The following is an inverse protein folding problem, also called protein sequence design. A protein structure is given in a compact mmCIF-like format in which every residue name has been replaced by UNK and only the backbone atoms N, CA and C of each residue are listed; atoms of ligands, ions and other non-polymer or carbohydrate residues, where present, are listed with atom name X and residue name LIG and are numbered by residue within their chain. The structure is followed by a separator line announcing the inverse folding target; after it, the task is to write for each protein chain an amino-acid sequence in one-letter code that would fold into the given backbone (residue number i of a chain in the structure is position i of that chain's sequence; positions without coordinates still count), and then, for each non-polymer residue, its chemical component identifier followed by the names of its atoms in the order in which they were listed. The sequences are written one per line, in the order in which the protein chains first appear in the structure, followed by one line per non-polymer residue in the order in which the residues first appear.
data_IF_822172375604
#
_entry.id   IF_822172375604
#
_cell.length_a   1.000
_cell.length_b   1.000
_cell.length_c   1.000
_cell.angle_alpha   90.00
_cell.angle_beta   90.00
_cell.angle_gamma   90.00
#
_symmetry.space_group_name_H-M   'P 1'
#
loop_
_entity.id
_entity.type
_entity.pdbx_description
1 polymer ?
#
# COMPACT_ATOMS: atom_id res chain seq x y z
N UNK A 1 -23.03 -4.02 6.95
CA UNK A 1 -23.51 -3.59 5.75
C UNK A 1 -22.57 -3.48 4.71
N UNK A 2 -22.88 -4.53 3.57
CA UNK A 2 -22.10 -4.50 2.49
C UNK A 2 -22.19 -2.93 1.85
N UNK A 3 -21.90 -2.05 1.68
CA UNK A 3 -21.66 -1.25 0.90
C UNK A 3 -21.87 -1.13 -0.66
N UNK A 4 -22.89 -1.85 -1.44
CA UNK A 4 -22.96 -2.02 -3.44
C UNK A 4 -22.68 -0.84 -3.57
N UNK A 5 -22.00 0.09 -3.49
CA UNK A 5 -22.07 1.47 -4.69
C UNK A 5 -21.02 1.37 -5.06
N UNK A 6 -20.15 0.78 -4.89
CA UNK A 6 -18.65 1.23 -5.46
C UNK A 6 -18.71 -0.10 -6.92
N UNK A 7 -18.60 0.60 -7.78
CA UNK A 7 -17.68 -0.17 -9.12
C UNK A 7 -17.31 -1.51 -8.79
N UNK A 8 -17.57 -2.11 -9.07
CA UNK A 8 -16.92 -3.53 -8.52
C UNK A 8 -15.64 -3.88 -8.77
N UNK A 9 -14.47 -3.25 -9.73
CA UNK A 9 -13.82 -2.93 -11.11
C UNK A 9 -13.04 -1.63 -9.55
N UNK A 10 -13.48 -1.10 -9.61
CA UNK A 10 -12.86 0.21 -8.32
C UNK A 10 -12.95 -0.71 -6.92
N UNK A 11 -13.36 -1.43 -6.54
CA UNK A 11 -13.36 -2.04 -5.13
C UNK A 11 -11.97 -3.24 -5.52
N UNK A 12 -12.48 -4.48 -6.70
CA UNK A 12 -10.82 -4.59 -6.79
C UNK A 12 -9.79 -4.16 -6.90
N UNK A 13 -9.48 -3.03 -7.50
CA UNK A 13 -8.13 -2.03 -7.75
C UNK A 13 -7.93 -1.61 -6.02
N UNK A 14 -8.82 -1.14 -5.33
CA UNK A 14 -8.49 -0.58 -4.12
C UNK A 14 -8.22 -1.59 -3.10
N UNK A 15 -8.52 -2.76 -3.32
CA UNK A 15 -8.30 -3.65 -2.30
C UNK A 15 -7.39 -4.72 -2.84
N UNK A 16 -6.67 -4.58 -4.10
CA UNK A 16 -5.48 -5.34 -4.59
C UNK A 16 -4.27 -5.66 -3.96
N UNK A 17 -3.91 -6.64 -3.41
CA UNK A 17 -2.72 -6.76 -2.65
C UNK A 17 -1.24 -6.26 -3.30
N UNK A 18 -1.23 -6.20 -4.20
CA UNK A 18 -0.02 -5.67 -5.36
C UNK A 18 0.41 -3.95 -5.22
N UNK A 19 -1.39 -3.22 -4.80
CA UNK A 19 -1.22 -2.26 -4.90
C UNK A 19 -1.05 -1.57 -3.35
N UNK A 20 -1.55 -1.77 -2.36
CA UNK A 20 -1.52 -1.85 -1.10
C UNK A 20 -0.37 -2.03 -0.76
N UNK A 21 0.55 -3.04 -0.88
CA UNK A 21 1.73 -3.26 -0.97
C UNK A 21 2.71 -2.40 -1.54
N UNK A 22 2.64 -1.89 -2.58
CA UNK A 22 3.33 -0.85 -3.12
C UNK A 22 2.68 0.22 -2.66
N UNK A 23 2.22 0.93 -1.79
CA UNK A 23 1.58 2.15 -1.45
C UNK A 23 2.44 2.14 0.05
N UNK A 24 2.46 0.42 0.90
CA UNK A 24 2.79 0.78 2.21
C UNK A 24 4.50 1.39 1.82
N UNK A 25 4.72 0.13 0.73
CA UNK A 25 6.72 0.44 0.57
C UNK A 25 6.40 2.56 0.21
N UNK A 26 5.94 2.74 -0.47
CA UNK A 26 6.07 4.26 -0.70
C UNK A 26 6.32 5.17 0.49
N UNK A 27 5.31 5.07 1.18
CA UNK A 27 5.24 5.45 2.94
C UNK A 27 6.20 5.41 3.62
N UNK A 28 6.78 4.21 3.56
CA UNK A 28 8.22 3.82 4.45
C UNK A 28 9.35 4.16 3.95
N UNK A 29 8.99 4.14 2.91
CA UNK A 29 10.29 4.82 1.70
C UNK A 29 10.33 6.77 2.37
N UNK A 30 9.41 7.69 2.01
CA UNK A 30 9.20 8.86 2.53
C UNK A 30 9.62 8.38 3.97
N UNK A 31 9.04 8.12 5.16
CA UNK A 31 9.77 7.97 6.16
C UNK A 31 11.16 8.09 6.20
N UNK A 32 11.45 7.07 5.75
CA UNK A 32 13.21 6.69 5.65
C UNK A 32 13.75 7.94 5.16
N UNK A 33 13.31 8.76 4.43
CA UNK A 33 13.94 9.96 3.71
C UNK A 33 14.15 11.33 4.71
N UNK A 34 12.83 11.23 5.59
CA UNK A 34 12.83 12.24 6.79
C UNK A 34 13.57 11.76 7.69
N UNK A 35 13.62 10.58 8.31
CA UNK A 35 14.78 9.81 9.06
C UNK A 35 15.93 9.76 8.78
N UNK A 36 16.58 9.63 8.23
CA UNK A 36 17.98 9.15 7.48
C UNK A 36 18.76 10.28 7.49
N UNK A 37 18.06 11.47 6.38
CA UNK A 37 18.35 12.49 5.72
C UNK A 37 19.44 11.98 4.28
N UNK A 38 19.49 10.88 4.22
CA UNK A 38 19.91 10.15 2.98
C UNK A 38 19.29 10.58 2.40
N UNK A 39 19.10 11.20 1.19
CA UNK A 39 18.13 11.05 -0.15
C UNK A 39 18.14 9.72 -1.14
N UNK A 40 18.94 9.42 -1.33
CA UNK A 40 19.99 8.84 -2.33
C UNK A 40 19.20 7.62 -2.62
N UNK A 41 19.11 6.44 -1.35
CA UNK A 41 18.61 5.22 -1.26
C UNK A 41 16.79 5.39 -1.37
N UNK A 42 16.18 5.89 -0.67
CA UNK A 42 15.09 6.10 -0.39
C UNK A 42 14.14 6.56 -1.31
N UNK A 43 14.58 7.47 -2.04
CA UNK A 43 14.31 8.37 -3.57
C UNK A 43 14.76 7.31 -4.72
N UNK A 44 15.68 6.62 -5.00
CA UNK A 44 15.29 5.37 -5.51
C UNK A 44 14.50 4.36 -5.43
N UNK A 45 14.15 4.23 -4.62
CA UNK A 45 13.10 2.98 -4.08
C UNK A 45 12.04 3.32 -3.88
N UNK A 46 11.73 4.85 -3.68
CA UNK A 46 10.64 5.50 -3.73
C UNK A 46 10.02 5.91 -5.28
N UNK A 47 10.79 5.84 -6.08
CA UNK A 47 10.49 6.21 -7.58
C UNK A 47 10.16 4.84 -8.01
N UNK A 48 11.20 3.93 -7.88
CA UNK A 48 11.20 2.39 -8.27
C UNK A 48 9.16 2.05 -7.78
N UNK A 49 8.98 2.41 -6.69
CA UNK A 49 7.67 2.27 -6.15
C UNK A 49 6.57 3.13 -7.09
N UNK A 50 6.96 4.25 -7.46
CA UNK A 50 5.86 4.60 -7.99
C UNK A 50 5.53 4.38 -9.54
N UNK A 51 6.70 3.95 -10.11
CA UNK A 51 6.81 3.24 -11.63
C UNK A 51 6.17 2.14 -11.45
N UNK A 52 6.10 1.46 -10.73
CA UNK A 52 5.66 0.05 -10.31
C UNK A 52 3.99 0.34 -10.10
N UNK A 53 4.02 1.09 -9.08
CA UNK A 53 2.44 1.60 -9.22
C UNK A 53 1.67 2.08 -10.43
N UNK A 54 2.24 2.69 -11.15
CA UNK A 54 1.61 3.77 -12.09
C UNK A 54 1.84 2.22 -13.29
N UNK A 55 2.51 1.73 -13.21
CA UNK A 55 2.62 0.47 -14.34
C UNK A 55 1.65 -0.29 -14.00
N UNK A 56 1.72 -0.49 -12.99
CA UNK A 56 0.60 -1.82 -12.35
C UNK A 56 -1.30 -0.96 -12.25
N UNK A 57 -1.43 0.16 -12.19
CA UNK A 57 -2.66 0.91 -12.34
C UNK A 57 -3.03 1.20 -14.05
N UNK A 58 -1.99 1.22 -14.78
CA UNK A 58 -2.09 1.70 -16.64
C UNK A 58 -2.44 0.06 -16.99
N UNK A 59 -2.11 -0.61 -16.82
CA UNK A 59 -2.01 -2.14 -16.90
C UNK A 59 -3.52 -3.30 -16.41
N UNK A 60 -3.67 -2.43 -14.66
CA UNK A 60 -5.60 -3.19 -14.60
C UNK A 60 -6.91 -2.56 -15.41
N UNK A 61 -6.20 -0.88 -15.62
CA UNK A 61 -6.78 -0.45 -16.76
C UNK A 61 -7.41 -0.41 -18.19
N UNK A 62 -6.14 -0.72 -18.65
CA UNK A 62 -5.90 -1.62 -20.03
C UNK A 62 -6.23 -2.58 -20.24
N UNK A 63 -6.01 -3.57 -19.39
CA UNK A 63 -5.87 -5.35 -19.67
C UNK A 63 -7.56 -5.48 -19.11
N UNK A 64 -7.82 -5.08 -18.18
CA UNK A 64 -9.43 -5.15 -17.41
C UNK A 64 -9.13 -6.52 -17.40
N UNK A 65 -8.47 -7.35 -16.28
CA UNK A 65 -8.63 -8.15 -16.12
C UNK A 65 -9.69 -9.13 -15.28
N UNK A 66 -9.46 -10.18 -15.79
CA UNK A 66 -10.84 -11.14 -15.13
C UNK A 66 -11.38 -11.43 -13.79
N UNK A 67 -9.86 -11.78 -13.16
CA UNK A 67 -9.87 -12.27 -11.85
C UNK A 67 -8.67 -11.31 -11.34
N UNK A 68 -8.51 -11.07 -9.94
CA UNK A 68 -7.49 -10.47 -8.94
C UNK A 68 -7.30 -10.73 -7.87
N UNK A 69 -6.05 -10.97 -7.34
CA UNK A 69 -5.87 -11.40 -5.55
C UNK A 69 -6.07 -10.06 -5.01
N UNK A 70 -7.33 -9.88 -4.18
CA UNK A 70 -7.51 -9.36 -3.61
C UNK A 70 -7.43 -9.51 -1.53
N UNK A 71 -7.01 -8.23 -0.95
CA UNK A 71 -6.62 -8.92 0.77
C UNK A 71 -7.20 -7.82 1.12
N UNK A 72 -8.40 -7.89 1.87
CA UNK A 72 -8.90 -7.08 2.91
C UNK A 72 -8.28 -6.46 3.73
N UNK A 73 -7.18 -7.29 4.27
CA UNK A 73 -6.37 -6.72 5.69
C UNK A 73 -5.09 -5.99 5.30
N UNK A 74 -4.72 -6.44 4.71
CA UNK A 74 -3.62 -5.62 4.05
C UNK A 74 -4.25 -4.11 3.48
N UNK A 75 -5.04 -3.84 2.55
CA UNK A 75 -6.03 -3.05 2.51
C UNK A 75 -6.40 -1.91 3.46
N UNK A 76 -6.94 -2.72 4.59
CA UNK A 76 -7.25 -1.72 5.64
C UNK A 76 -6.04 -1.34 6.87
N UNK A 77 -4.82 -2.07 6.06
CA UNK A 77 -3.39 -1.58 7.37
C UNK A 77 -2.63 -0.35 5.96
N UNK A 78 -3.34 -0.36 4.82
CA UNK A 78 -2.81 0.69 4.14
C UNK A 78 -3.45 1.65 4.50
N UNK A 79 -4.52 1.88 4.73
CA UNK A 79 -5.58 2.98 5.56
C UNK A 79 -4.73 3.18 6.52
N UNK A 80 -4.48 2.46 7.54
CA UNK A 80 -4.33 3.46 8.91
C UNK A 80 -2.74 3.78 8.91
N UNK A 81 -1.66 3.25 7.81
CA UNK A 81 -0.46 3.58 7.53
C UNK A 81 -0.77 4.58 6.48
N UNK A 82 -1.24 5.23 5.95
CA UNK A 82 -1.69 6.63 5.32
C UNK A 82 -2.28 7.51 6.40
N UNK A 83 -2.78 7.42 6.94
CA UNK A 83 -3.48 8.08 7.94
C UNK A 83 -2.61 8.41 9.24
N UNK A 84 -1.65 7.53 9.14
CA UNK A 84 -0.22 8.12 10.42
C UNK A 84 0.54 8.72 9.83
N UNK A 85 0.58 8.54 8.52
CA UNK A 85 1.72 9.28 7.81
C UNK A 85 1.45 10.94 7.30
N UNK A 86 -0.12 11.08 7.15
CA UNK A 86 -0.51 11.91 7.57
C UNK A 86 -0.60 12.89 9.03
N UNK A 87 -0.82 12.48 9.34
CA UNK A 87 -0.49 12.79 10.87
C UNK A 87 0.83 13.19 11.22
N UNK A 88 1.80 12.28 11.29
CA UNK A 88 3.38 12.43 11.64
C UNK A 88 3.79 13.92 10.56
N UNK A 89 3.45 13.84 9.57
CA UNK A 89 3.76 14.91 8.39
C UNK A 89 3.03 16.11 8.52
N UNK A 90 2.33 15.99 9.02
CA UNK A 90 1.25 17.02 9.69
C UNK A 90 1.91 17.94 10.99
N UNK A 91 1.93 17.19 11.58
CA UNK A 91 2.92 17.56 13.05
C UNK A 91 4.11 18.33 12.95
N UNK A 92 4.94 17.88 11.93
CA UNK A 92 6.10 18.19 11.75
C UNK A 92 6.94 17.06 13.27
N UNK A 93 6.59 16.53 14.06
CA UNK A 93 6.66 15.34 14.99
C UNK A 93 8.58 15.39 15.41
N UNK A 94 9.03 16.16 16.40
CA UNK A 94 10.92 15.86 16.50
C UNK A 94 11.03 14.55 16.88
N UNK A 95 10.37 13.39 17.30
CA UNK A 95 11.11 12.28 17.78
C UNK A 95 11.19 11.53 16.78
N UNK A 96 12.62 11.37 16.99
CA UNK A 96 12.84 9.72 15.88
C UNK A 96 12.21 8.81 15.89
N UNK A 97 11.29 8.64 16.63
CA UNK A 97 11.08 7.31 16.91
C UNK A 97 9.32 7.29 15.78
N UNK A 98 9.19 8.19 16.00
CA UNK A 98 7.51 8.47 15.13
C UNK A 98 8.48 7.96 13.58
N UNK A 99 9.20 7.79 13.60
CA UNK A 99 9.91 7.44 12.13
C UNK A 99 10.20 6.28 11.89
N UNK A 100 10.45 5.68 13.18
CA UNK A 100 11.21 4.20 13.15
C UNK A 100 10.34 3.08 13.20
N UNK A 101 9.06 3.59 13.57
CA UNK A 101 7.45 2.84 14.01
C UNK A 101 6.87 2.38 12.87
N UNK A 102 6.54 2.65 12.22
CA UNK A 102 6.47 2.53 10.23
C UNK A 102 6.97 1.91 9.80
N UNK A 103 8.52 2.18 9.68
CA UNK A 103 9.36 0.86 9.15
C UNK A 103 9.64 -0.04 10.06
N UNK A 104 9.48 -0.33 11.24
CA UNK A 104 9.76 -1.85 11.95
C UNK A 104 7.93 -2.20 11.70
N UNK A 105 7.06 -1.46 11.50
CA UNK A 105 5.53 -2.18 11.50
C UNK A 105 5.73 -2.94 9.86
N UNK A 106 6.21 -1.70 9.27
CA UNK A 106 5.96 -2.73 7.69
C UNK A 106 6.64 -3.55 7.17
N UNK A 107 8.18 -4.07 8.37
CA UNK A 107 8.35 -5.33 8.38
C UNK A 107 7.70 -6.42 8.66
N UNK A 108 7.17 -6.21 9.82
CA UNK A 108 6.47 -7.26 10.68
C UNK A 108 5.06 -7.72 9.77
N UNK A 109 4.56 -6.15 9.19
CA UNK A 109 3.26 -7.07 8.14
C UNK A 109 3.59 -7.66 6.89
N UNK A 110 4.68 -7.28 6.09
CA UNK A 110 5.54 -8.02 5.07
C UNK A 110 5.52 -9.59 5.50
N UNK A 111 6.23 -10.18 6.78
CA UNK A 111 6.20 -10.97 7.23
C UNK A 111 4.79 -11.71 7.61
N UNK A 112 3.68 -11.68 7.83
CA UNK A 112 2.76 -11.87 8.56
C UNK A 112 1.57 -11.85 7.35
N UNK A 113 2.15 -11.20 5.89
CA UNK A 113 1.55 -11.26 4.50
C UNK A 113 2.19 -12.14 3.89
N UNK A 114 3.12 -13.11 4.15
CA UNK A 114 3.77 -14.01 3.49
C UNK A 114 3.32 -15.15 3.85
N UNK A 115 3.21 -15.03 5.54
CA UNK A 115 2.50 -16.27 6.33
C UNK A 115 1.10 -16.29 6.01
N UNK A 116 0.77 -15.21 5.90
CA UNK A 116 -0.94 -15.22 6.23
C UNK A 116 -1.74 -15.80 4.93
N UNK A 117 -2.41 -16.88 5.18
CA UNK A 117 -3.23 -17.38 3.75
C UNK A 117 -4.70 -16.53 3.98
N UNK A 118 -4.20 -15.05 3.51
CA UNK A 118 -6.11 -14.07 3.40
C UNK A 118 -6.25 -13.44 2.17
N UNK A 119 -5.80 -14.19 1.31
CA UNK A 119 -5.30 -13.76 -0.04
C UNK A 119 -6.14 -14.60 -1.16
N UNK A 120 -7.62 -13.22 -1.80
CA UNK A 120 -8.96 -13.98 -2.29
C UNK A 120 -8.88 -13.95 -3.14
N UNK A 121 -8.85 -14.51 -4.27
CA UNK A 121 -9.25 -14.67 -6.06
C UNK A 121 -10.40 -13.83 -5.98
N UNK A 122 -10.71 -12.30 -6.41
CA UNK A 122 -11.94 -11.82 -6.66
C UNK A 122 -12.30 -12.01 -8.20
N UNK A 123 -13.35 -12.96 -8.78
CA UNK A 123 -13.52 -11.89 -9.65
C UNK A 123 -14.58 -11.14 -10.15
N UNK A 124 -14.02 -10.37 -11.40
CA UNK A 124 -14.55 -9.03 -11.48
C UNK A 124 -15.75 -8.64 -12.28
N UNK A 125 -16.05 -9.76 -13.55
CA UNK A 125 -17.07 -10.39 -13.71
C UNK A 125 -17.99 -11.35 -13.21
N UNK A 126 -19.24 -10.51 -12.44
CA UNK A 126 -20.18 -11.38 -11.80
C UNK A 126 -21.20 -11.83 -12.70
N UNK A 127 -21.14 -13.20 -13.77
CA UNK A 127 -21.97 -12.59 -14.49
C UNK A 127 -23.21 -12.88 -14.11
#
# INVERSE_FOLDING_TARGET
MKNITSHPRMYAFFRSKVLNSLMILMIVCLFMMTYTGFMLLPSVCGSLALLLFATYAIWFWVRKPESIVINSWISDMNGWFTLYFLIISAMNAPGQWWYIFPVVSSVILFFISLIRDKDEVYVIHQT
#
